data_IF_110092880275
#
_entry.id   IF_110092880275
#
_cell.length_a   1.000
_cell.length_b   1.000
_cell.length_c   1.000
_cell.angle_alpha   90.00
_cell.angle_beta   90.00
_cell.angle_gamma   90.00
#
_symmetry.space_group_name_H-M   'P 1'
#
loop_
_entity.id
_entity.type
_entity.pdbx_description
1 polymer ?
#
# COMPACT_ATOMS: atom_id res chain seq x y z
N UNK A 1 -2.30 10.53 -16.28
CA UNK A 1 -2.26 10.50 -14.81
C UNK A 1 -1.86 8.78 -14.58
N UNK A 2 -0.82 8.46 -14.32
CA UNK A 2 -0.01 6.93 -13.68
C UNK A 2 -0.57 6.83 -12.78
N UNK A 3 -0.52 5.26 -12.10
CA UNK A 3 -1.27 4.73 -11.18
C UNK A 3 0.03 4.28 -10.21
N UNK A 4 0.14 4.38 -8.84
CA UNK A 4 1.21 2.94 -8.26
C UNK A 4 0.29 2.31 -7.54
N UNK A 5 -0.38 0.85 -7.89
CA UNK A 5 -0.85 0.37 -6.71
C UNK A 5 -0.18 -0.10 -5.84
N UNK A 6 -0.52 -0.14 -4.27
CA UNK A 6 -0.22 -0.66 -2.96
C UNK A 6 -0.90 -1.94 -2.57
N UNK A 7 -0.05 -3.29 -2.36
CA UNK A 7 -1.04 -4.50 -2.13
C UNK A 7 -0.53 -4.39 -1.16
N UNK A 8 -1.45 -4.90 0.65
CA UNK A 8 -1.13 -5.84 1.40
C UNK A 8 -2.33 -7.14 1.60
N UNK A 9 -2.12 -7.49 2.17
CA UNK A 9 -3.27 -8.78 2.64
C UNK A 9 -4.60 -8.00 2.99
N UNK A 10 -4.31 -7.25 4.11
CA UNK A 10 -6.44 -6.77 4.80
C UNK A 10 -6.38 -5.45 4.02
N UNK A 11 -5.95 -5.02 3.32
CA UNK A 11 -6.28 -3.33 3.01
C UNK A 11 -6.81 -2.69 3.87
N UNK A 12 -6.52 -2.26 5.09
CA UNK A 12 -6.74 -1.76 6.58
C UNK A 12 -5.41 -0.98 6.99
N UNK A 13 -4.40 -1.78 6.66
CA UNK A 13 -3.16 -1.24 7.47
C UNK A 13 -2.04 -0.58 6.37
N UNK A 14 -1.01 -1.53 6.11
CA UNK A 14 0.11 -1.21 5.85
C UNK A 14 0.57 -0.11 4.23
N UNK A 15 -0.64 -0.91 3.33
CA UNK A 15 -0.89 -0.69 1.97
C UNK A 15 -1.67 0.68 1.86
N UNK A 16 -2.74 0.57 2.56
CA UNK A 16 -3.40 2.00 2.75
C UNK A 16 -2.96 3.10 3.55
N UNK A 17 -1.77 2.85 4.20
CA UNK A 17 -0.59 4.04 4.86
C UNK A 17 0.20 4.42 3.61
N UNK A 18 0.57 3.34 3.26
CA UNK A 18 1.92 3.74 1.37
C UNK A 18 0.77 4.78 0.65
N UNK A 19 -0.45 4.19 0.41
CA UNK A 19 -0.82 5.30 -0.08
C UNK A 19 -1.34 6.69 -0.20
N UNK A 20 -1.93 6.25 0.94
CA UNK A 20 -2.12 8.31 1.69
C UNK A 20 -0.80 8.70 2.01
N UNK A 21 0.07 8.52 2.09
CA UNK A 21 1.11 8.92 2.45
C UNK A 21 2.36 9.55 1.23
N UNK A 22 2.03 8.61 -0.10
CA UNK A 22 2.46 8.73 -1.54
C UNK A 22 1.24 9.85 -2.49
N UNK A 23 0.10 9.87 -1.70
CA UNK A 23 -0.56 11.20 -2.57
C UNK A 23 -0.52 12.38 -1.76
N UNK A 24 -0.35 12.22 -0.27
CA UNK A 24 -0.01 13.68 0.75
C UNK A 24 1.14 14.17 -0.38
N UNK A 25 2.15 13.41 -1.03
CA UNK A 25 3.70 14.07 -1.73
C UNK A 25 3.05 15.20 -2.50
N UNK A 26 1.90 14.67 -3.39
CA UNK A 26 1.45 15.17 -4.52
C UNK A 26 2.53 15.10 -5.96
N UNK A 27 3.02 13.81 -5.73
CA UNK A 27 3.77 13.46 -7.24
C UNK A 27 3.54 14.24 -8.33
N UNK A 28 4.03 14.86 -8.91
CA UNK A 28 3.34 15.66 -10.36
C UNK A 28 3.39 14.27 -11.30
N UNK A 29 1.69 14.26 -11.95
CA UNK A 29 1.77 13.16 -12.87
C UNK A 29 1.54 11.42 -12.53
N UNK A 30 1.45 11.47 -11.03
CA UNK A 30 1.47 10.32 -10.01
C UNK A 30 0.07 10.19 -9.61
N UNK A 31 -0.30 9.45 -9.11
CA UNK A 31 -1.61 8.85 -7.96
C UNK A 31 -1.01 7.56 -7.42
N UNK A 32 -1.56 7.10 -6.10
CA UNK A 32 -1.57 5.81 -5.67
C UNK A 32 -2.98 5.57 -5.66
N UNK A 33 -3.08 4.05 -5.34
CA UNK A 33 -4.37 3.97 -4.83
C UNK A 33 -3.79 2.30 -4.07
N UNK A 34 -4.78 1.39 -3.34
CA UNK A 34 -4.57 0.28 -2.98
C UNK A 34 -5.38 -0.74 -2.64
N UNK A 35 -4.73 -2.03 -2.41
CA UNK A 35 -5.64 -3.27 -2.43
C UNK A 35 -5.66 -4.47 -2.01
N UNK A 36 -6.40 -4.93 -1.34
CA UNK A 36 -6.31 -5.90 -0.18
C UNK A 36 -5.85 -7.68 -1.25
N UNK A 37 -4.99 -8.68 -1.09
CA UNK A 37 -5.48 -9.73 -1.28
C UNK A 37 -6.15 -10.92 -0.50
N UNK A 38 -6.91 -10.40 0.52
CA UNK A 38 -7.42 -11.11 1.83
C UNK A 38 -8.04 -10.17 2.81
N UNK A 39 -9.03 -9.32 2.22
CA UNK A 39 -9.57 -9.17 3.53
C UNK A 39 -10.51 -9.58 4.36
N UNK A 40 -10.57 -8.17 5.93
CA UNK A 40 -11.18 -9.65 6.66
C UNK A 40 -11.96 -8.69 7.37
N UNK A 41 -13.09 -9.36 7.79
CA UNK A 41 -14.36 -8.54 8.65
C UNK A 41 -13.67 -8.33 9.60
N UNK A 42 -13.01 -8.85 10.58
CA UNK A 42 -12.39 -8.69 11.66
C UNK A 42 -11.65 -7.11 12.48
N UNK A 43 -11.62 -6.69 10.98
CA UNK A 43 -11.12 -5.04 10.83
C UNK A 43 -12.25 -4.04 11.07
N UNK A 44 -11.73 -3.51 12.52
CA UNK A 44 -12.71 -2.58 13.11
C UNK A 44 -12.79 -1.26 12.50
N UNK A 45 -13.81 -1.04 11.27
CA UNK A 45 -14.27 0.06 10.71
C UNK A 45 -13.24 0.57 9.48
N UNK A 46 -12.75 1.30 8.33
CA UNK A 46 -12.30 1.27 7.10
C UNK A 46 -11.05 1.52 7.54
N UNK A 47 -10.43 1.73 8.53
CA UNK A 47 -8.87 1.67 8.47
C UNK A 47 -8.34 1.59 10.04
N UNK A 48 -7.12 1.33 10.07
CA UNK A 48 -7.03 1.44 11.51
C UNK A 48 -6.25 2.45 11.82
N UNK A 49 -6.71 2.66 12.87
CA UNK A 49 -6.39 4.23 13.60
C UNK A 49 -4.97 4.76 13.59
N UNK A 50 -4.17 4.34 13.52
CA UNK A 50 -2.49 4.43 13.95
C UNK A 50 -2.33 5.10 12.88
N UNK A 51 -3.05 4.23 11.20
CA UNK A 51 -2.06 5.04 10.22
C UNK A 51 -2.69 6.45 9.98
N UNK A 52 -3.95 7.04 10.68
CA UNK A 52 -4.58 8.56 10.11
C UNK A 52 -3.41 9.30 11.30
N UNK A 53 -3.34 8.66 12.51
CA UNK A 53 -2.41 9.25 13.33
C UNK A 53 -0.82 9.21 12.88
N UNK A 54 -0.10 8.28 12.22
CA UNK A 54 0.77 8.66 11.63
C UNK A 54 1.17 9.43 10.49
N UNK A 55 0.02 9.57 9.63
CA UNK A 55 0.07 10.25 8.81
C UNK A 55 -0.24 11.92 8.65
N UNK A 56 -0.87 12.10 10.57
CA UNK A 56 -1.12 13.72 10.81
C UNK A 56 0.79 14.05 11.54
N UNK A 57 1.23 12.79 12.08
CA UNK A 57 2.32 12.69 12.66
C UNK A 57 3.27 13.37 11.85
N UNK A 58 3.17 12.85 10.16
CA UNK A 58 3.99 13.84 9.33
C UNK A 58 3.80 15.15 9.03
N UNK A 59 2.91 15.83 9.67
CA UNK A 59 1.91 16.81 8.95
C UNK A 59 0.98 16.84 7.72
N UNK A 60 0.39 15.72 7.76
CA UNK A 60 -0.37 15.60 6.58
C UNK A 60 -1.82 15.38 7.38
N UNK A 61 -3.23 16.07 6.45
CA UNK A 61 -4.70 15.98 6.81
C UNK A 61 -4.96 14.45 6.34
N UNK A 62 -5.30 13.61 7.32
CA UNK A 62 -6.11 12.81 6.63
C UNK A 62 -7.13 13.14 5.76
N UNK A 63 -7.55 12.25 4.97
CA UNK A 63 -8.81 12.21 3.87
C UNK A 63 -10.32 13.25 5.01
N UNK A 64 -11.19 13.72 4.47
CA UNK A 64 -12.35 13.94 5.23
C UNK A 64 -13.35 12.24 5.44
N UNK A 65 -12.87 11.64 4.06
CA UNK A 65 -13.80 10.08 4.13
C UNK A 65 -12.92 9.13 4.08
N UNK A 66 -13.28 8.23 5.03
CA UNK A 66 -11.97 7.06 4.61
C UNK A 66 -12.61 6.15 4.44
N UNK A 67 -12.23 5.23 3.27
CA UNK A 67 -13.12 4.57 2.55
C UNK A 67 -12.55 2.87 3.11
N UNK A 68 -13.33 1.89 3.25
CA UNK A 68 -13.58 0.69 3.78
C UNK A 68 -12.13 0.09 2.60
N UNK A 69 -11.77 -1.14 3.53
CA UNK A 69 -11.02 -2.25 2.42
C UNK A 69 -11.54 -2.62 1.25
N UNK A 70 -10.64 -2.51 -0.23
CA UNK A 70 -10.73 -2.94 -0.85
C UNK A 70 -10.10 -4.20 -1.67
N UNK A 71 -10.77 -5.16 -2.11
CA UNK A 71 -10.22 -6.39 -2.42
C UNK A 71 -9.23 -6.16 -4.36
N UNK A 72 -8.55 -6.35 -4.21
CA UNK A 72 -7.65 -6.70 -5.68
C UNK A 72 -8.44 -7.80 -6.46
N UNK A 73 -8.93 -7.03 -7.82
CA UNK A 73 -9.15 -7.56 -8.91
C UNK A 73 -8.29 -7.44 -9.93
N UNK A 74 -8.31 -7.89 -10.99
CA UNK A 74 -6.79 -7.89 -12.37
C UNK A 74 -7.14 -6.91 -12.97
N UNK A 75 -8.54 -6.09 -13.34
CA UNK A 75 -8.35 -5.07 -13.97
C UNK A 75 -7.35 -3.83 -13.28
N UNK A 76 -7.37 -4.03 -12.02
CA UNK A 76 -6.14 -2.74 -11.26
C UNK A 76 -4.77 -3.28 -11.52
N UNK A 77 -4.07 -4.60 -11.69
CA UNK A 77 -3.15 -4.49 -12.04
C UNK A 77 -3.10 -4.47 -13.49
N UNK A 78 -3.64 -4.43 -14.37
CA UNK A 78 -3.46 -4.13 -16.02
C UNK A 78 -3.49 -2.61 -16.10
N UNK A 79 -4.14 -1.93 -15.19
CA UNK A 79 -4.18 -0.41 -15.49
C UNK A 79 -3.34 0.41 -14.32
N UNK A 80 -2.59 -0.30 -13.28
CA UNK A 80 -1.63 0.43 -13.02
C UNK A 80 -0.48 0.64 -13.65
N UNK A 81 0.08 1.59 -13.39
CA UNK A 81 1.59 1.74 -14.18
C UNK A 81 3.03 0.75 -13.17
N UNK A 82 2.88 1.12 -12.09
CA UNK A 82 3.52 0.54 -11.03
C UNK A 82 2.68 -0.32 -10.31
N UNK A 83 2.94 -1.51 -9.96
CA UNK A 83 2.60 -2.46 -8.65
C UNK A 83 3.45 -3.02 -7.64
N UNK A 84 3.20 -2.51 -6.06
CA UNK A 84 4.35 -2.94 -5.24
C UNK A 84 3.13 -3.82 -4.01
N UNK A 85 4.06 -4.80 -3.77
CA UNK A 85 3.43 -5.52 -2.73
C UNK A 85 4.03 -5.38 -1.20
N UNK A 86 3.56 -4.93 -0.12
CA UNK A 86 4.11 -4.32 1.12
C UNK A 86 5.72 -5.54 1.30
N UNK A 87 5.63 -6.64 1.44
CA UNK A 87 6.19 -7.60 1.81
C UNK A 87 6.21 -8.96 0.77
N UNK A 88 7.12 -9.36 0.49
CA UNK A 88 7.74 -10.73 -0.49
C UNK A 88 7.01 -11.98 0.23
N UNK A 89 7.33 -12.33 1.35
CA UNK A 89 7.12 -13.40 1.88
C UNK A 89 5.75 -13.88 2.08
N UNK A 90 4.80 -12.64 2.89
CA UNK A 90 3.26 -12.82 3.04
C UNK A 90 2.73 -12.82 1.90
N UNK A 91 3.17 -12.08 0.77
CA UNK A 91 2.20 -12.03 -0.29
C UNK A 91 2.47 -12.78 -1.55
N UNK A 92 3.51 -13.25 -1.87
CA UNK A 92 4.23 -13.78 -2.88
C UNK A 92 3.35 -15.12 -2.94
N UNK A 93 3.02 -15.93 -2.05
CA UNK A 93 2.10 -17.43 -1.90
C UNK A 93 0.68 -16.82 -2.28
N UNK A 94 0.21 -15.86 -1.78
CA UNK A 94 -1.15 -15.36 -1.68
C UNK A 94 -1.51 -14.47 -3.41
N UNK A 95 -0.22 -13.66 -4.43
CA UNK A 95 -0.25 -13.76 -5.67
C UNK A 95 0.08 -15.16 -6.61
N UNK A 96 0.40 -16.08 -5.99
CA UNK A 96 0.31 -17.36 -6.62
C UNK A 96 -0.43 -17.90 -7.03
N UNK A 97 -1.52 -17.69 -5.80
CA UNK A 97 -3.08 -18.14 -5.62
C UNK A 97 -4.27 -17.77 -6.36
N UNK A 98 -3.58 -16.66 -6.81
CA UNK A 98 -5.15 -15.66 -6.95
C UNK A 98 -4.66 -14.97 -8.53
N UNK A 99 -3.75 -14.13 -8.48
CA UNK A 99 -3.16 -13.90 -9.75
C UNK A 99 -1.80 -14.56 -10.22
N UNK A 100 -1.41 -15.78 -10.95
CA UNK A 100 -0.61 -16.43 -10.62
C UNK A 100 0.54 -15.33 -11.61
N UNK A 101 -0.27 -14.92 -13.01
CA UNK A 101 0.32 -14.56 -14.11
C UNK A 101 0.95 -12.90 -13.38
N UNK A 102 0.94 -12.54 -12.82
CA UNK A 102 1.37 -11.24 -11.79
C UNK A 102 2.76 -11.34 -11.16
N UNK A 103 2.73 -12.38 -10.28
CA UNK A 103 3.99 -12.62 -9.28
C UNK A 103 4.86 -11.80 -9.86
N UNK A 104 5.76 -12.56 -10.78
CA UNK A 104 7.00 -11.34 -11.13
C UNK A 104 6.78 -10.20 -12.21
N UNK A 105 5.98 -9.42 -11.98
CA UNK A 105 5.43 -8.44 -12.72
C UNK A 105 5.28 -7.28 -11.59
N UNK A 106 5.39 -7.66 -11.05
CA UNK A 106 5.06 -6.24 -9.17
C UNK A 106 6.08 -6.33 -8.82
N UNK A 107 6.56 -5.31 -8.19
CA UNK A 107 7.75 -5.09 -6.68
C UNK A 107 7.36 -5.53 -5.68
N UNK A 108 8.27 -6.22 -4.83
CA UNK A 108 7.96 -6.68 -3.65
C UNK A 108 8.83 -5.89 -2.83
N UNK A 109 8.36 -5.30 -1.58
CA UNK A 109 8.88 -4.50 -0.63
C UNK A 109 9.25 -5.47 0.87
N UNK A 110 9.86 -5.38 2.25
CA UNK A 110 10.59 -6.22 2.37
C UNK A 110 9.59 -5.46 4.13
N UNK A 111 8.50 -5.52 4.78
CA UNK A 111 7.68 -4.78 5.39
C UNK A 111 6.58 -6.39 6.10
N UNK A 112 7.33 -6.83 6.84
CA UNK A 112 6.17 -7.76 7.61
C UNK A 112 4.94 -7.25 8.50
N UNK A 113 4.00 -8.00 8.41
CA UNK A 113 2.62 -7.65 9.04
C UNK A 113 3.37 -8.02 10.53
N UNK A 114 2.13 -7.43 11.84
CA UNK A 114 1.98 -7.59 13.04
C UNK A 114 1.80 -9.19 12.89
N UNK A 115 2.35 -10.30 13.95
CA UNK A 115 2.98 -9.52 14.88
C UNK A 115 4.91 -10.00 14.31
N UNK A 116 4.67 -10.26 12.98
CA UNK A 116 6.54 -10.29 13.04
C UNK A 116 7.04 -8.83 12.82
N UNK A 117 6.34 -8.08 12.70
CA UNK A 117 7.01 -6.64 12.60
C UNK A 117 6.69 -5.56 13.64
N UNK A 118 6.94 -5.19 14.66
CA UNK A 118 6.45 -3.78 15.23
C UNK A 118 6.04 -2.84 14.19
N UNK A 119 4.52 -2.70 14.25
CA UNK A 119 3.66 -1.16 13.38
C UNK A 119 4.94 -0.09 13.58
N UNK A 120 5.36 0.61 14.55
CA UNK A 120 6.08 1.53 14.19
C UNK A 120 7.33 1.60 13.72
N UNK A 121 7.60 -0.11 13.29
CA UNK A 121 9.09 -0.38 12.64
C UNK A 121 8.54 -0.58 10.86
N UNK A 122 7.48 -1.09 11.14
CA UNK A 122 6.60 -1.56 9.73
C UNK A 122 6.04 0.11 8.71
N UNK A 123 6.02 1.27 10.00
CA UNK A 123 5.67 2.32 9.44
C UNK A 123 6.59 3.10 8.70
N UNK A 124 8.26 3.07 9.76
CA UNK A 124 9.12 3.83 9.00
C UNK A 124 9.66 3.08 7.45
N UNK A 125 9.50 1.94 7.57
CA UNK A 125 10.29 0.94 6.30
C UNK A 125 9.06 1.81 5.58
N UNK A 126 8.07 1.91 5.31
CA UNK A 126 7.17 2.18 4.54
C UNK A 126 7.39 3.99 4.10
N UNK A 127 7.84 4.33 4.83
CA UNK A 127 8.16 6.16 4.80
C UNK A 127 9.07 5.51 3.77
N UNK A 128 10.54 4.79 4.11
CA UNK A 128 11.45 5.46 3.34
C UNK A 128 11.04 4.20 2.04
N UNK A 129 10.32 3.54 1.91
CA UNK A 129 9.97 2.72 0.85
C UNK A 129 9.08 3.71 -0.56
N UNK A 130 8.52 4.62 0.25
CA UNK A 130 7.18 5.55 -0.49
C UNK A 130 8.66 6.53 -0.90
N UNK A 131 9.34 7.59 -0.01
CA UNK A 131 10.12 8.26 -0.61
C UNK A 131 11.39 8.03 -1.35
N UNK A 132 11.78 6.11 -1.64
CA UNK A 132 12.56 6.20 -2.80
C UNK A 132 11.86 5.96 -3.71
N UNK A 133 10.57 5.23 -3.78
CA UNK A 133 9.86 5.53 -5.16
C UNK A 133 9.33 6.64 -6.01
N UNK A 134 9.44 7.39 -4.83
CA UNK A 134 9.34 9.29 -5.23
C UNK A 134 10.36 9.32 -6.01
N UNK A 135 11.98 9.37 -5.48
CA UNK A 135 12.65 10.13 -5.97
C UNK A 135 12.72 9.19 -7.22
N UNK A 136 12.30 8.03 -7.58
CA UNK A 136 13.25 7.30 -9.01
C UNK A 136 11.81 7.94 -9.74
N UNK A 137 10.73 8.34 -9.20
CA UNK A 137 9.83 8.48 -10.25
C UNK A 137 9.70 9.66 -10.76
N UNK A 138 10.80 11.11 -9.84
CA UNK A 138 10.93 12.31 -10.22
C UNK A 138 12.13 12.81 -11.23
N UNK A 139 12.85 11.16 -11.73
CA UNK A 139 14.10 11.26 -12.10
C UNK A 139 14.26 10.37 -13.46
N UNK A 140 12.83 10.02 -13.76
CA UNK A 140 12.54 9.76 -15.12
C UNK A 140 11.70 10.83 -15.92
#
# INVERSE_FOLDING_TARGET
MQTVLFICTGNYYRSRYAELLFNAQQVPGWCADSRGLRLSSANLGPIWPLVLDRLRQHGFSPPLEVRWPLALCEEELVQAALVVALDETEHRPLMQQRFPMWVDRIRYWQTPDLPALPAEVAFHRIEQGVQALINELQTR
#
